data_IF_087901997061
#
_entry.id   IF_087901997061
#
_cell.length_a   1.000
_cell.length_b   1.000
_cell.length_c   1.000
_cell.angle_alpha   90.00
_cell.angle_beta   90.00
_cell.angle_gamma   90.00
#
_symmetry.space_group_name_H-M   'P 1'
#
loop_
_entity.id
_entity.type
_entity.pdbx_description
1 polymer ?
#
# COMPACT_ATOMS: atom_id res chain seq x y z
N UNK A 1 11.22 -16.57 30.43
CA UNK A 1 11.16 -16.03 29.24
C UNK A 1 11.81 -14.37 28.81
N UNK A 2 13.27 -14.13 28.51
CA UNK A 2 13.70 -13.33 28.58
C UNK A 2 13.58 -12.55 27.08
N UNK A 3 13.32 -11.13 27.68
CA UNK A 3 13.10 -10.21 26.36
C UNK A 3 14.28 -10.10 25.23
N UNK A 4 15.54 -10.14 25.88
CA UNK A 4 16.86 -10.33 24.92
C UNK A 4 16.79 -11.38 23.93
N UNK A 5 16.22 -12.11 24.16
CA UNK A 5 15.97 -12.96 23.17
C UNK A 5 15.25 -13.11 21.88
N UNK A 6 13.67 -12.72 22.38
CA UNK A 6 13.28 -12.47 21.46
C UNK A 6 13.47 -10.88 20.56
N UNK A 7 13.72 -10.52 20.67
CA UNK A 7 14.68 -8.94 20.12
C UNK A 7 15.75 -9.88 19.01
N UNK A 8 16.50 -10.84 19.39
CA UNK A 8 17.38 -11.42 18.52
C UNK A 8 16.85 -12.47 17.83
N UNK A 9 15.45 -13.17 18.07
CA UNK A 9 14.73 -13.64 16.66
C UNK A 9 14.25 -12.55 16.11
N UNK A 10 13.39 -11.64 16.64
CA UNK A 10 12.81 -10.44 15.56
C UNK A 10 14.10 -9.95 14.13
N UNK A 11 15.44 -9.61 15.15
CA UNK A 11 16.32 -8.86 14.30
C UNK A 11 17.06 -10.03 12.78
N UNK A 12 16.65 -11.54 13.43
CA UNK A 12 16.57 -12.70 12.30
C UNK A 12 15.62 -12.42 10.96
N UNK A 13 14.34 -12.53 11.67
CA UNK A 13 13.43 -12.44 10.35
C UNK A 13 13.71 -10.94 9.91
N UNK A 14 13.89 -9.91 10.54
CA UNK A 14 14.15 -8.88 9.60
C UNK A 14 15.69 -8.74 7.94
N UNK A 15 16.45 -9.51 8.83
CA UNK A 15 17.89 -10.08 8.13
C UNK A 15 17.48 -10.90 6.99
N UNK A 16 16.66 -11.75 7.29
CA UNK A 16 16.04 -13.08 6.19
C UNK A 16 14.85 -12.38 4.88
N UNK A 17 14.39 -11.01 5.45
CA UNK A 17 13.59 -10.30 4.67
C UNK A 17 14.48 -9.96 3.35
N UNK A 18 13.90 -9.91 1.74
CA UNK A 18 14.38 -9.74 1.29
C UNK A 18 13.89 -8.34 0.84
N UNK A 19 15.19 -7.30 0.36
CA UNK A 19 14.98 -6.01 -0.24
C UNK A 19 14.19 -5.84 -2.07
N UNK A 20 12.88 -5.74 -2.09
CA UNK A 20 12.61 -5.69 -3.39
C UNK A 20 13.32 -5.09 -4.43
N UNK A 21 13.52 -6.11 -5.41
CA UNK A 21 14.04 -5.34 -6.44
C UNK A 21 13.27 -4.13 -6.93
N UNK A 22 14.20 -3.09 -7.91
CA UNK A 22 13.71 -2.22 -8.33
C UNK A 22 12.03 -2.45 -9.49
N UNK A 23 12.75 -3.32 -9.86
CA UNK A 23 11.20 -3.97 -11.36
C UNK A 23 9.78 -4.10 -10.63
N UNK A 24 9.95 -5.01 -9.43
CA UNK A 24 9.17 -5.50 -8.72
C UNK A 24 8.18 -4.81 -7.47
N UNK A 25 8.87 -3.69 -7.63
CA UNK A 25 8.66 -2.86 -6.88
C UNK A 25 8.01 -1.75 -7.68
N UNK A 26 8.46 -1.36 -8.63
CA UNK A 26 7.90 -0.48 -10.00
C UNK A 26 6.45 -1.58 -10.71
N UNK A 27 6.47 -2.39 -10.64
CA UNK A 27 5.22 -3.63 -10.64
C UNK A 27 4.19 -3.13 -9.65
N UNK A 28 4.04 -3.42 -8.79
CA UNK A 28 3.45 -3.58 -7.54
C UNK A 28 2.67 -2.06 -7.67
N UNK A 29 3.71 -0.98 -7.50
CA UNK A 29 3.35 0.25 -7.24
C UNK A 29 2.45 0.74 -8.52
N UNK A 30 2.76 0.59 -9.90
CA UNK A 30 1.92 0.56 -10.55
C UNK A 30 0.56 0.17 -10.91
N UNK A 31 0.18 -1.10 -10.36
CA UNK A 31 -0.47 -1.99 -9.98
C UNK A 31 -1.50 -1.37 -9.31
N UNK A 32 -0.82 -0.81 -7.95
CA UNK A 32 -1.62 -0.24 -6.81
C UNK A 32 -1.92 1.04 -7.18
N UNK A 33 -1.33 2.29 -8.16
CA UNK A 33 -1.39 3.59 -8.67
C UNK A 33 -2.54 3.59 -9.33
N UNK A 34 -3.17 2.30 -10.47
CA UNK A 34 -4.24 2.00 -11.44
C UNK A 34 -5.02 1.75 -10.40
N UNK A 35 -5.17 1.08 -9.01
CA UNK A 35 -6.15 0.73 -8.56
C UNK A 35 -6.75 1.71 -7.61
N UNK A 36 -6.07 2.72 -7.08
CA UNK A 36 -6.08 4.04 -6.19
C UNK A 36 -7.05 5.09 -7.19
N UNK A 37 -6.05 5.24 -8.16
CA UNK A 37 -6.71 6.49 -9.11
C UNK A 37 -8.00 5.45 -9.58
N UNK A 38 -8.46 4.77 -10.29
CA UNK A 38 -9.78 4.40 -10.46
C UNK A 38 -11.31 4.64 -9.56
N UNK A 39 -10.60 3.45 -8.26
CA UNK A 39 -11.56 4.11 -6.90
C UNK A 39 -11.74 5.76 -6.92
N UNK A 40 -10.74 6.37 -6.99
CA UNK A 40 -10.55 7.97 -6.58
C UNK A 40 -11.27 8.43 -7.40
N UNK A 41 -11.28 8.18 -9.10
CA UNK A 41 -12.16 8.76 -10.16
C UNK A 41 -13.72 8.29 -9.91
N UNK A 42 -13.88 6.86 -9.72
CA UNK A 42 -15.22 6.75 -9.19
C UNK A 42 -15.97 7.66 -8.15
N UNK A 43 -15.32 8.06 -7.00
CA UNK A 43 -15.78 8.35 -6.04
C UNK A 43 -15.90 9.84 -6.12
N UNK A 44 -14.70 10.63 -7.04
CA UNK A 44 -15.00 12.20 -7.35
C UNK A 44 -16.06 11.88 -8.51
N UNK A 45 -16.26 11.19 -9.61
CA UNK A 45 -17.79 10.97 -10.08
C UNK A 45 -18.87 11.02 -9.44
N UNK A 46 -19.07 10.70 -8.04
CA UNK A 46 -20.31 10.94 -7.35
C UNK A 46 -20.27 12.20 -6.79
N UNK A 47 -19.34 12.41 -5.86
CA UNK A 47 -19.28 13.55 -5.16
C UNK A 47 -19.41 15.15 -6.40
N UNK A 48 -18.91 15.52 -7.50
CA UNK A 48 -19.08 15.79 -8.99
C UNK A 48 -20.69 16.18 -9.07
N UNK A 49 -21.12 15.00 -9.25
CA UNK A 49 -23.02 14.23 -9.31
C UNK A 49 -23.98 14.97 -8.45
N UNK A 50 -23.17 14.71 -6.90
CA UNK A 50 -24.02 14.93 -5.99
C UNK A 50 -24.36 16.69 -5.95
N UNK A 51 -22.60 17.26 -6.34
CA UNK A 51 -22.84 18.95 -6.36
C UNK A 51 -23.92 19.26 -7.53
N UNK A 52 -23.61 18.75 -8.96
CA UNK A 52 -24.28 19.42 -9.93
C UNK A 52 -25.97 19.16 -9.90
N UNK A 53 -26.41 18.27 -8.98
CA UNK A 53 -27.74 17.70 -8.87
C UNK A 53 -28.55 18.91 -7.65
N UNK A 54 -27.32 19.51 -6.86
CA UNK A 54 -27.74 20.77 -6.14
C UNK A 54 -28.11 20.71 -5.07
N UNK A 55 -27.54 19.25 -4.54
CA UNK A 55 -28.03 18.76 -2.91
C UNK A 55 -26.16 19.21 -1.89
#
# INVERSE_FOLDING_TARGET
MGIASTLRKYIRVLQVARKPNKDEFTMSAKISAIGIVLIGVIGFGIFLAFIFLGV
#
